data_IF_152452397451
#
_entry.id   IF_152452397451
#
_cell.length_a   1.000
_cell.length_b   1.000
_cell.length_c   1.000
_cell.angle_alpha   90.00
_cell.angle_beta   90.00
_cell.angle_gamma   90.00
#
_symmetry.space_group_name_H-M   'P 1'
#
loop_
_entity.id
_entity.type
_entity.pdbx_description
1 polymer ?
#
# COMPACT_ATOMS: atom_id res chain seq x y z
N UNK A 1 19.19 5.42 -11.52
CA UNK A 1 18.25 4.34 -11.35
C UNK A 1 19.46 3.13 -11.37
N UNK A 2 19.52 2.69 -9.90
CA UNK A 2 20.42 1.85 -9.89
C UNK A 2 20.14 0.82 -9.65
N UNK A 3 18.82 0.04 -10.29
CA UNK A 3 18.28 -1.34 -9.62
C UNK A 3 18.34 -1.91 -11.18
N UNK A 4 18.76 -3.05 -11.40
CA UNK A 4 18.78 -3.73 -11.96
C UNK A 4 17.41 -3.94 -13.13
N UNK A 5 16.49 -3.81 -12.23
CA UNK A 5 14.64 -4.15 -12.57
C UNK A 5 14.54 -3.09 -13.46
N UNK A 6 13.65 -2.54 -14.63
CA UNK A 6 13.08 -1.33 -15.24
C UNK A 6 11.50 -1.04 -14.50
N UNK A 7 12.12 -0.32 -13.52
CA UNK A 7 10.96 0.76 -12.54
C UNK A 7 10.71 1.68 -13.15
N UNK A 8 9.98 2.23 -13.37
CA UNK A 8 9.08 3.98 -13.92
C UNK A 8 8.60 4.12 -12.66
N UNK A 9 8.43 5.27 -11.96
CA UNK A 9 8.02 5.64 -10.74
C UNK A 9 7.06 6.90 -11.10
N UNK A 10 6.15 6.70 -10.41
CA UNK A 10 4.56 7.63 -10.13
C UNK A 10 5.06 8.69 -9.27
N UNK A 11 5.20 9.48 -8.85
CA UNK A 11 4.94 10.25 -7.80
C UNK A 11 3.51 10.97 -7.79
N UNK A 12 2.69 10.80 -6.89
CA UNK A 12 1.48 11.65 -6.59
C UNK A 12 1.25 12.65 -5.17
N UNK A 13 1.65 13.75 -5.94
CA UNK A 13 1.65 15.15 -5.13
C UNK A 13 0.23 15.34 -4.82
N UNK A 14 -0.16 15.43 -3.44
CA UNK A 14 -1.68 16.45 -2.94
C UNK A 14 -0.97 17.60 -2.59
N UNK A 15 -0.67 18.68 -3.45
CA UNK A 15 -0.23 19.68 -3.37
C UNK A 15 0.83 20.35 -2.21
N UNK A 16 2.10 19.17 -2.09
CA UNK A 16 2.10 19.33 -0.93
C UNK A 16 3.24 20.89 -0.29
N UNK A 17 3.26 21.87 0.40
CA UNK A 17 4.31 22.81 0.48
C UNK A 17 5.50 23.13 -0.03
N UNK A 18 6.07 21.60 0.49
CA UNK A 18 7.78 21.49 0.71
C UNK A 18 8.14 21.84 0.08
N UNK A 19 8.07 21.64 -1.31
CA UNK A 19 8.62 22.07 -2.95
C UNK A 19 8.51 20.40 -3.27
N UNK A 20 8.02 19.38 -3.28
CA UNK A 20 8.30 17.97 -3.65
C UNK A 20 8.04 18.28 -5.04
N UNK A 21 6.86 18.50 -5.31
CA UNK A 21 6.38 18.88 -6.87
C UNK A 21 7.76 19.49 -7.84
N UNK A 22 8.18 20.48 -7.29
CA UNK A 22 9.92 20.88 -8.03
C UNK A 22 10.67 20.34 -8.24
N UNK A 23 11.23 19.24 -6.79
CA UNK A 23 11.74 18.42 -6.59
C UNK A 23 11.71 17.23 -7.83
N UNK A 24 10.62 16.76 -7.77
CA UNK A 24 10.22 15.79 -8.88
C UNK A 24 9.97 16.08 -10.42
N UNK A 25 9.83 17.49 -10.78
CA UNK A 25 10.15 18.19 -11.98
C UNK A 25 11.46 17.96 -12.57
N UNK A 26 12.69 18.43 -11.54
CA UNK A 26 14.00 17.97 -12.23
C UNK A 26 14.06 16.67 -12.17
N UNK A 27 13.53 15.64 -11.31
CA UNK A 27 14.15 14.19 -11.80
C UNK A 27 13.49 13.90 -13.11
N UNK A 28 12.06 14.65 -13.03
CA UNK A 28 11.55 14.06 -15.04
C UNK A 28 12.94 14.99 -16.21
N UNK A 29 12.95 16.04 -15.66
CA UNK A 29 14.08 16.43 -16.78
C UNK A 29 15.53 15.54 -17.29
N UNK A 30 16.09 14.94 -15.99
CA UNK A 30 17.26 13.67 -15.66
C UNK A 30 16.70 12.49 -16.42
N UNK A 31 15.49 11.89 -15.78
CA UNK A 31 14.91 11.15 -16.41
C UNK A 31 13.60 10.71 -17.12
N UNK A 32 13.34 11.64 -18.55
CA UNK A 32 12.58 11.43 -19.29
C UNK A 32 12.02 9.90 -19.32
N UNK A 33 10.48 9.86 -19.46
CA UNK A 33 9.43 8.76 -19.22
C UNK A 33 9.89 7.64 -18.23
N UNK A 34 10.65 7.87 -17.19
CA UNK A 34 10.86 7.12 -16.39
C UNK A 34 10.15 7.88 -14.88
N UNK A 35 10.09 9.10 -15.09
CA UNK A 35 9.70 9.77 -13.63
C UNK A 35 8.39 10.22 -14.15
N UNK A 36 7.47 9.91 -13.06
CA UNK A 36 5.98 10.89 -14.09
C UNK A 36 5.41 11.58 -12.29
N UNK A 37 4.83 12.70 -12.45
CA UNK A 37 4.39 13.16 -11.65
C UNK A 37 2.97 13.55 -11.75
N UNK A 38 2.04 13.42 -11.09
CA UNK A 38 0.39 13.82 -10.87
C UNK A 38 0.22 14.42 -9.48
N UNK A 39 -0.46 16.15 -10.15
CA UNK A 39 -0.84 16.58 -9.26
C UNK A 39 -1.67 17.01 -8.40
N UNK A 40 -2.10 16.52 -7.29
CA UNK A 40 -3.29 16.54 -7.35
C UNK A 40 -4.12 17.65 -6.91
N UNK A 41 -5.45 18.33 -6.20
CA UNK A 41 -5.53 19.90 -5.87
C UNK A 41 -5.58 20.14 -4.18
N UNK A 42 -5.48 18.89 -3.38
CA UNK A 42 -4.94 19.21 -1.81
C UNK A 42 -4.96 17.00 -1.63
N UNK A 43 -5.06 17.08 -0.15
CA UNK A 43 -4.98 15.79 0.57
C UNK A 43 -6.60 15.20 0.20
N UNK A 44 -6.46 14.47 -0.22
CA UNK A 44 -7.95 13.50 -0.72
C UNK A 44 -7.64 12.35 0.18
N UNK A 45 -7.33 12.17 0.94
CA UNK A 45 -6.70 11.13 1.68
C UNK A 45 -6.02 9.77 0.84
N UNK A 46 -5.15 9.22 1.49
CA UNK A 46 -4.16 8.24 1.08
C UNK A 46 -4.39 7.19 0.16
N UNK A 47 -5.51 6.34 0.33
CA UNK A 47 -6.31 5.64 -0.68
C UNK A 47 -6.65 6.04 -1.84
N UNK A 48 -7.05 7.48 -1.85
CA UNK A 48 -7.72 8.45 -3.25
C UNK A 48 -6.26 8.60 -4.41
N UNK A 49 -5.02 8.68 -3.30
CA UNK A 49 -3.53 8.56 -4.36
C UNK A 49 -3.34 7.59 -4.89
N UNK A 50 -3.17 6.30 -4.12
CA UNK A 50 -3.25 5.15 -4.41
C UNK A 50 -4.26 4.83 -5.69
N UNK A 51 -5.29 5.02 -5.46
CA UNK A 51 -6.25 4.38 -6.75
C UNK A 51 -6.25 5.67 -7.94
N UNK A 52 -5.76 6.50 -7.82
CA UNK A 52 -5.32 7.50 -8.47
C UNK A 52 -4.32 7.45 -9.81
N UNK A 53 -3.08 6.50 -8.83
CA UNK A 53 -1.75 5.84 -9.15
C UNK A 53 -2.18 4.66 -9.84
N UNK A 54 -2.95 3.64 -9.62
CA UNK A 54 -3.36 2.77 -9.77
C UNK A 54 -3.94 2.30 -11.47
N UNK A 55 -4.81 3.58 -11.09
CA UNK A 55 -5.63 3.96 -12.61
C UNK A 55 -4.83 4.45 -14.01
N UNK A 56 -3.72 5.06 -13.21
CA UNK A 56 -2.61 5.47 -14.15
C UNK A 56 -1.81 4.41 -14.78
N UNK A 57 -1.52 3.28 -13.95
CA UNK A 57 -0.50 2.69 -14.50
C UNK A 57 -1.07 1.63 -15.10
N UNK A 58 -2.59 1.38 -14.59
CA UNK A 58 -3.83 0.45 -15.53
C UNK A 58 -4.17 0.82 -17.10
N UNK A 59 -3.67 2.34 -17.40
CA UNK A 59 -3.79 3.06 -18.74
C UNK A 59 -2.90 2.80 -18.86
N UNK A 60 -1.55 2.66 -18.80
CA UNK A 60 -0.15 1.61 -19.66
C UNK A 60 -0.07 0.33 -19.55
N UNK A 61 1.14 -0.21 -19.97
CA UNK A 61 1.25 -1.78 -20.14
C UNK A 61 2.03 -2.01 -19.24
N UNK A 62 2.02 -1.28 -17.90
CA UNK A 62 2.47 -2.23 -16.49
C UNK A 62 1.81 -3.39 -16.09
N UNK A 63 2.69 -4.87 -15.79
CA UNK A 63 2.36 -5.89 -15.52
C UNK A 63 2.45 -5.92 -13.84
N UNK A 64 3.32 -5.04 -13.00
CA UNK A 64 3.55 -5.10 -12.07
C UNK A 64 3.31 -3.67 -11.34
N UNK A 65 2.50 -3.38 -10.36
CA UNK A 65 2.54 -2.02 -9.98
C UNK A 65 2.80 -2.24 -8.26
N UNK A 66 3.66 -1.24 -7.77
CA UNK A 66 4.09 -1.33 -6.46
C UNK A 66 3.67 -0.21 -5.85
N UNK A 67 3.01 -0.16 -4.69
CA UNK A 67 2.99 1.16 -3.42
C UNK A 67 3.64 1.48 -2.33
N UNK A 68 4.10 2.11 -2.34
CA UNK A 68 5.43 2.86 -1.29
C UNK A 68 5.29 4.14 -1.02
N UNK A 69 5.13 4.31 0.23
CA UNK A 69 5.32 5.76 1.51
C UNK A 69 6.71 6.49 0.80
N UNK A 70 6.68 7.72 0.40
CA UNK A 70 7.70 8.57 -0.01
C UNK A 70 8.37 9.20 1.17
N UNK A 71 8.08 8.80 2.14
CA UNK A 71 8.89 9.32 4.03
C UNK A 71 9.84 8.90 4.35
N UNK A 72 10.86 7.86 3.59
CA UNK A 72 11.65 7.12 4.04
C UNK A 72 11.49 5.74 4.80
N UNK A 73 10.44 5.63 5.12
CA UNK A 73 10.08 4.31 6.24
C UNK A 73 10.17 3.06 5.47
N UNK A 74 10.52 3.27 4.08
CA UNK A 74 10.34 1.79 3.32
C UNK A 74 11.72 1.72 2.86
N UNK A 75 12.43 1.19 2.82
CA UNK A 75 14.07 0.96 2.24
C UNK A 75 13.61 0.66 0.60
N UNK A 76 14.26 1.26 -0.18
CA UNK A 76 13.85 1.42 -1.53
C UNK A 76 14.63 0.14 -2.18
N UNK A 77 15.47 -0.93 -1.72
CA UNK A 77 16.01 -2.03 -2.22
C UNK A 77 15.29 -3.08 -2.35
N UNK A 78 14.26 -3.01 -1.16
CA UNK A 78 13.22 -4.16 -0.77
C UNK A 78 12.22 -4.19 -2.50
N UNK A 79 12.06 -3.38 -3.33
CA UNK A 79 11.27 -3.19 -4.21
C UNK A 79 11.70 -4.38 -5.37
N UNK A 80 12.93 -4.33 -5.68
CA UNK A 80 13.28 -5.75 -5.99
C UNK A 80 13.04 -7.20 -5.58
N UNK A 81 13.12 -7.21 -4.59
CA UNK A 81 13.13 -8.19 -3.53
C UNK A 81 11.02 -8.72 -3.95
N UNK A 82 10.48 -7.58 -3.47
CA UNK A 82 8.95 -7.62 -3.75
C UNK A 82 8.68 -8.19 -5.46
N UNK A 83 9.09 -7.13 -5.47
CA UNK A 83 8.88 -7.92 -7.52
C UNK A 83 9.09 -9.14 -8.21
N UNK A 84 10.45 -9.58 -7.45
CA UNK A 84 11.12 -11.18 -7.44
C UNK A 84 10.25 -11.84 -6.80
N UNK A 85 9.26 -11.82 -5.20
CA UNK A 85 8.93 -12.72 -4.79
C UNK A 85 7.78 -12.74 -5.68
N UNK A 86 6.63 -11.71 -6.42
CA UNK A 86 5.53 -12.19 -7.23
C UNK A 86 5.89 -12.48 -8.55
N UNK A 87 6.46 -12.11 -9.16
CA UNK A 87 7.26 -12.56 -10.63
C UNK A 87 7.71 -14.02 -10.57
N UNK A 88 8.58 -14.56 -9.89
CA UNK A 88 9.75 -15.50 -9.79
C UNK A 88 8.79 -16.71 -9.35
N UNK A 89 8.16 -15.94 -8.34
CA UNK A 89 7.41 -17.42 -7.35
C UNK A 89 5.71 -17.33 -7.93
N UNK A 90 5.42 -16.78 -8.63
CA UNK A 90 4.35 -16.69 -8.88
C UNK A 90 2.85 -16.38 -8.33
N UNK A 91 3.55 -15.46 -7.05
CA UNK A 91 2.44 -14.32 -6.38
C UNK A 91 1.44 -13.70 -6.89
N UNK A 92 0.10 -13.20 -6.70
CA UNK A 92 -0.93 -12.16 -7.17
C UNK A 92 -0.43 -11.00 -6.41
N UNK A 93 -0.17 -10.76 -5.31
CA UNK A 93 0.51 -9.73 -4.38
C UNK A 93 1.38 -10.30 -3.66
N UNK A 94 2.48 -9.53 -3.52
CA UNK A 94 3.54 -9.30 -2.18
C UNK A 94 3.86 -8.37 -1.46
N UNK A 95 3.48 -8.43 -0.10
CA UNK A 95 3.10 -7.81 0.90
C UNK A 95 4.71 -7.70 1.79
N UNK A 96 5.43 -6.19 1.49
CA UNK A 96 6.43 -6.01 2.70
C UNK A 96 6.33 -5.81 4.00
N UNK A 97 6.10 -6.86 4.81
CA UNK A 97 5.68 -7.55 5.78
C UNK A 97 6.36 -7.15 7.46
N UNK A 98 5.98 -6.15 8.35
CA UNK A 98 6.97 -5.67 9.40
C UNK A 98 6.75 -6.57 10.38
N UNK A 99 5.93 -7.62 10.47
CA UNK A 99 5.45 -9.13 11.47
C UNK A 99 5.82 -10.73 11.11
N UNK A 100 5.92 -10.49 9.78
CA UNK A 100 6.26 -12.21 9.08
C UNK A 100 7.33 -12.88 10.08
N UNK A 101 8.86 -12.36 10.32
CA UNK A 101 9.63 -12.80 10.69
C UNK A 101 9.87 -11.87 11.90
N UNK A 102 9.35 -11.96 12.92
CA UNK A 102 9.14 -11.00 13.91
C UNK A 102 8.96 -9.84 13.98
N UNK A 103 9.15 -8.68 15.04
CA UNK A 103 8.68 -6.87 14.85
C UNK A 103 10.33 -6.31 14.03
N UNK A 104 9.63 -6.25 13.03
CA UNK A 104 11.08 -5.74 12.34
C UNK A 104 10.40 -3.73 12.11
N UNK A 105 10.72 -3.15 13.09
CA UNK A 105 10.37 -1.74 13.22
C UNK A 105 11.72 -1.03 13.96
N UNK A 106 11.70 0.12 13.49
CA UNK A 106 13.16 1.04 13.93
C UNK A 106 12.46 2.59 14.37
N UNK A 107 12.87 2.75 15.79
CA UNK A 107 12.26 4.09 16.49
C UNK A 107 10.81 3.87 16.41
N UNK A 108 10.14 3.53 17.00
CA UNK A 108 9.07 2.98 17.08
C UNK A 108 8.58 3.18 18.65
N UNK A 109 7.98 3.88 19.00
CA UNK A 109 7.28 3.47 20.87
C UNK A 109 6.67 2.41 20.94
N UNK A 110 6.76 1.56 22.10
CA UNK A 110 5.95 0.31 22.09
C UNK A 110 4.63 0.39 22.01
N UNK A 111 4.16 1.14 22.39
CA UNK A 111 2.67 1.74 22.40
C UNK A 111 2.23 1.45 20.85
N UNK A 112 3.21 2.08 19.89
CA UNK A 112 2.52 2.20 18.59
C UNK A 112 2.80 0.63 17.95
N UNK A 113 3.73 0.40 18.46
CA UNK A 113 4.18 -1.08 18.08
C UNK A 113 3.15 -2.13 18.09
N UNK A 114 2.86 -2.07 19.58
CA UNK A 114 1.59 -3.17 20.39
C UNK A 114 0.20 -3.08 19.51
N UNK A 115 -0.23 -1.82 19.28
CA UNK A 115 -1.44 -1.16 18.51
C UNK A 115 -1.26 -1.76 17.14
N UNK A 116 0.03 -1.19 16.33
CA UNK A 116 -0.38 -1.99 14.96
C UNK A 116 -0.51 -3.65 14.61
N UNK A 117 0.71 -4.13 15.47
CA UNK A 117 0.45 -5.86 15.61
C UNK A 117 -1.35 -6.33 16.91
N UNK A 118 -1.38 -5.49 17.22
CA UNK A 118 -2.68 -6.18 17.37
C UNK A 118 -3.81 -5.75 16.21
N UNK A 119 -3.74 -4.76 15.42
CA UNK A 119 -4.98 -3.92 14.39
C UNK A 119 -4.68 -5.32 13.12
N UNK A 120 -3.20 -6.24 13.28
CA UNK A 120 -3.72 -6.99 12.07
C UNK A 120 -4.07 -8.22 13.17
N UNK A 121 -3.72 -8.66 13.81
CA UNK A 121 -4.32 -10.06 14.72
C UNK A 121 -5.96 -9.72 14.71
N UNK A 122 -6.50 -8.51 15.01
CA UNK A 122 -7.82 -8.14 14.69
C UNK A 122 -8.75 -8.28 13.50
N UNK A 123 -7.68 -7.93 12.25
CA UNK A 123 -7.87 -8.10 11.38
C UNK A 123 -7.84 -9.01 10.38
N UNK A 124 -6.94 -10.34 11.13
CA UNK A 124 -7.15 -11.64 10.49
C UNK A 124 -8.56 -12.45 11.19
N UNK A 125 -8.14 -12.24 12.54
CA UNK A 125 -9.56 -12.65 13.21
C UNK A 125 -10.74 -12.56 12.22
N UNK A 126 -11.21 -11.13 11.83
CA UNK A 126 -12.71 -10.69 11.20
C UNK A 126 -12.63 -11.31 9.88
N UNK A 127 -11.70 -10.94 9.04
CA UNK A 127 -11.27 -11.38 8.03
C UNK A 127 -11.13 -12.64 7.40
N UNK A 128 -10.50 -13.69 8.22
CA UNK A 128 -10.17 -15.00 7.78
C UNK A 128 -8.82 -14.86 7.02
N UNK A 129 -8.11 -13.54 6.62
CA UNK A 129 -6.92 -13.48 6.19
C UNK A 129 -5.91 -13.93 6.86
N UNK A 130 -4.81 -15.28 5.76
CA UNK A 130 -3.67 -15.17 6.83
C UNK A 130 -2.62 -14.36 6.84
N UNK A 131 -2.69 -13.24 6.91
CA UNK A 131 -1.44 -11.96 6.69
C UNK A 131 -1.50 -11.66 8.16
N UNK A 132 0.17 -11.77 8.52
CA UNK A 132 0.73 -10.94 9.68
C UNK A 132 0.83 -9.77 9.42
N UNK A 133 0.85 -9.18 8.48
CA UNK A 133 0.41 -7.29 8.44
C UNK A 133 -0.73 -7.18 7.47
N UNK A 134 -1.84 -7.03 7.74
CA UNK A 134 -2.94 -6.68 7.35
C UNK A 134 -2.78 -4.91 6.68
N UNK A 135 -2.02 -4.02 7.52
CA UNK A 135 -1.97 -2.74 7.61
C UNK A 135 -0.44 -2.21 6.87
N UNK A 136 -0.32 -2.84 6.45
CA UNK A 136 0.97 -2.81 5.46
C UNK A 136 1.27 -2.24 4.32
N UNK A 137 1.91 -0.95 4.29
CA UNK A 137 1.43 0.08 2.68
C UNK A 137 2.18 0.09 1.51
N UNK A 138 3.52 -1.05 1.47
CA UNK A 138 4.42 -1.42 0.78
C UNK A 138 4.33 -2.63 -0.26
N UNK A 139 3.66 -2.79 -1.38
CA UNK A 139 2.74 -3.89 -1.68
C UNK A 139 3.16 -3.94 -3.04
N UNK A 140 3.44 -5.09 -3.76
CA UNK A 140 3.42 -5.10 -5.09
C UNK A 140 2.36 -6.20 -5.49
N UNK A 141 1.93 -5.22 -6.66
CA UNK A 141 0.45 -6.27 -7.15
C UNK A 141 0.88 -6.29 -8.75
N UNK A 142 0.04 -7.68 -9.25
CA UNK A 142 0.19 -8.17 -10.28
C UNK A 142 -0.99 -7.42 -10.72
N UNK A 143 -0.60 -6.76 -12.51
CA UNK A 143 -1.79 -6.11 -12.81
C UNK A 143 -3.00 -6.95 -13.10
N UNK A 144 -3.35 -8.26 -13.07
CA UNK A 144 -4.51 -8.52 -13.08
C UNK A 144 -5.73 -8.38 -11.97
N UNK A 145 -4.89 -8.29 -10.52
CA UNK A 145 -5.04 -8.12 -9.21
C UNK A 145 -5.97 -6.35 -9.56
N UNK A 146 -5.45 -5.72 -9.82
CA UNK A 146 -5.73 -4.33 -9.92
C UNK A 146 -6.75 -4.21 -11.00
N UNK A 147 -6.94 -4.78 -11.96
CA UNK A 147 -7.94 -5.01 -13.38
C UNK A 147 -9.34 -5.76 -12.63
N UNK A 148 -8.94 -6.34 -11.79
CA UNK A 148 -10.23 -7.59 -11.10
C UNK A 148 -11.27 -6.93 -9.98
N UNK A 149 -9.79 -5.79 -9.42
CA UNK A 149 -11.22 -4.84 -8.54
C UNK A 149 -11.67 -3.58 -9.14
N UNK A 150 -12.82 -3.54 -8.53
CA UNK A 150 -13.26 -2.02 -9.26
C UNK A 150 -12.61 -0.95 -7.90
N UNK A 151 -11.90 -0.13 -8.73
CA UNK A 151 -11.21 0.29 -7.49
C UNK A 151 -11.93 2.02 -7.44
N UNK A 152 -13.52 2.09 -8.59
CA UNK A 152 -14.11 2.91 -7.87
C UNK A 152 -14.95 2.57 -7.05
N UNK A 153 -15.15 1.13 -6.24
CA UNK A 153 -16.20 0.95 -4.71
C UNK A 153 -15.16 1.05 -3.47
N UNK A 154 -14.13 1.32 -4.06
CA UNK A 154 -13.42 1.49 -2.63
C UNK A 154 -13.84 2.32 -1.21
N UNK A 155 -13.71 1.88 -0.56
CA UNK A 155 -14.57 2.96 0.46
C UNK A 155 -13.67 3.65 1.33
N UNK A 156 -12.52 3.01 2.03
CA UNK A 156 -12.05 3.22 2.79
C UNK A 156 -10.78 4.48 2.06
N UNK A 157 -10.57 5.39 2.70
CA UNK A 157 -9.79 6.64 2.42
C UNK A 157 -8.30 6.15 3.13
N UNK A 158 -8.37 6.22 4.43
CA UNK A 158 -7.65 6.05 5.24
C UNK A 158 -6.63 4.41 5.33
N UNK A 159 -5.94 4.51 7.03
CA UNK A 159 -5.06 3.37 6.75
C UNK A 159 -5.79 2.02 6.38
N UNK A 160 -7.54 2.06 6.26
CA UNK A 160 -8.38 0.69 6.34
C UNK A 160 -8.50 0.94 4.69
N UNK A 161 -7.92 1.40 3.88
CA UNK A 161 -8.03 1.40 2.45
C UNK A 161 -7.05 -0.12 2.18
N UNK A 162 -5.77 -0.12 2.98
CA UNK A 162 -5.01 -1.22 2.73
C UNK A 162 -5.47 -2.72 3.12
N UNK A 163 -6.09 -2.33 3.98
CA UNK A 163 -7.41 -3.47 4.71
C UNK A 163 -7.88 -4.19 3.31
N UNK A 164 -8.45 -3.38 2.82
CA UNK A 164 -9.61 -3.81 1.90
C UNK A 164 -8.85 -3.71 0.45
N UNK A 165 -8.31 -3.60 0.32
CA UNK A 165 -7.33 -3.97 -0.77
C UNK A 165 -6.87 -5.65 -0.97
N UNK A 166 -6.64 -5.83 0.45
CA UNK A 166 -5.66 -7.30 0.46
C UNK A 166 -6.94 -8.02 1.02
N UNK A 167 -8.03 -7.81 1.05
CA UNK A 167 -9.48 -8.36 1.58
C UNK A 167 -9.89 -8.80 0.20
N UNK A 168 -10.05 -8.01 -0.35
CA UNK A 168 -11.02 -7.76 -1.76
C UNK A 168 -10.21 -8.98 -2.70
N UNK A 169 -8.70 -8.58 -3.01
CA UNK A 169 -7.52 -9.66 -3.40
C UNK A 169 -7.46 -10.88 -3.01
N UNK A 170 -7.51 -11.12 -1.37
CA UNK A 170 -8.14 -12.78 -0.68
C UNK A 170 -9.58 -12.94 -1.37
N UNK A 171 -10.28 -12.63 -1.28
CA UNK A 171 -11.75 -12.77 -1.47
C UNK A 171 -11.77 -13.75 -2.73
N UNK A 172 -11.11 -12.42 -4.05
CA UNK A 172 -10.79 -13.33 -5.44
C UNK A 172 -10.21 -14.91 -5.34
N UNK A 173 -9.47 -14.90 -4.59
CA UNK A 173 -8.50 -16.05 -4.90
C UNK A 173 -7.30 -16.23 -5.20
N UNK A 174 -6.67 -14.82 -5.22
CA UNK A 174 -5.38 -14.48 -5.59
C UNK A 174 -4.45 -14.92 -4.43
N UNK A 175 -3.08 -15.55 -4.65
CA UNK A 175 -1.97 -15.78 -4.49
C UNK A 175 -1.25 -14.79 -3.59
N UNK A 176 -1.18 -14.83 -2.10
CA UNK A 176 -0.76 -13.62 -1.56
C UNK A 176 0.64 -13.80 -1.07
N UNK A 177 1.23 -13.15 -0.42
CA UNK A 177 2.45 -13.57 0.02
C UNK A 177 3.33 -12.36 0.99
N UNK A 178 3.95 -12.69 1.94
CA UNK A 178 4.44 -11.62 2.81
C UNK A 178 5.94 -11.79 2.57
N UNK A 179 6.83 -10.87 2.88
CA UNK A 179 8.00 -11.32 2.87
C UNK A 179 8.62 -9.85 4.21
N UNK A 180 9.95 -9.95 4.69
CA UNK A 180 10.15 -9.50 5.68
C UNK A 180 10.93 -8.13 5.37
N UNK A 181 10.03 -6.72 5.96
CA UNK A 181 11.03 -5.76 5.32
C UNK A 181 11.24 -5.09 7.10
N UNK A 182 12.48 -3.91 7.05
CA UNK A 182 12.63 -3.24 7.79
C UNK A 182 12.08 -2.01 8.03
N UNK A 183 10.84 -1.05 8.61
CA UNK A 183 10.44 -0.14 8.48
C UNK A 183 11.11 0.94 9.70
N UNK A 184 11.59 1.57 9.25
CA UNK A 184 11.87 2.81 9.62
C UNK A 184 11.11 4.24 10.33
N UNK A 185 11.07 4.19 11.29
CA UNK A 185 9.99 5.49 11.77
C UNK A 185 10.55 6.76 10.66
N UNK A 186 9.61 7.75 10.23
CA UNK A 186 9.89 8.65 9.75
C UNK A 186 10.35 9.72 9.75
N UNK A 187 11.73 10.51 9.15
CA UNK A 187 12.60 11.38 9.86
C UNK A 187 12.35 12.75 9.93
N UNK A 188 10.81 13.19 9.14
CA UNK A 188 10.38 14.23 8.94
C UNK A 188 8.79 13.99 9.08
N UNK A 189 7.98 15.22 9.59
CA UNK A 189 6.56 15.47 9.48
C UNK A 189 6.07 14.67 10.77
N UNK A 190 4.44 14.76 11.06
CA UNK A 190 4.27 14.06 12.64
C UNK A 190 3.06 12.66 11.82
N UNK A 191 3.03 11.95 12.62
CA UNK A 191 2.20 11.11 12.76
C UNK A 191 0.71 11.57 12.76
N UNK A 192 -0.30 11.30 11.72
CA UNK A 192 -1.78 11.84 11.63
C UNK A 192 -2.29 10.36 12.42
N UNK A 193 -1.92 9.49 12.84
CA UNK A 193 -3.07 8.69 13.92
C UNK A 193 -3.57 8.97 14.99
N UNK A 194 -4.88 9.09 14.96
CA UNK A 194 -5.46 9.62 16.56
C UNK A 194 -6.50 8.31 16.57
N UNK A 195 -7.06 8.19 17.81
CA UNK A 195 -7.71 7.61 18.35
C UNK A 195 -9.08 7.07 17.17
N UNK A 196 -9.67 7.88 16.70
CA UNK A 196 -11.18 8.16 15.90
C UNK A 196 -10.69 7.38 14.65
N UNK A 197 -9.70 7.53 13.84
CA UNK A 197 -9.05 6.72 12.65
C UNK A 197 -9.13 5.13 12.98
N UNK A 198 -8.30 5.01 14.45
CA UNK A 198 -8.31 3.80 14.46
C UNK A 198 -10.03 3.22 15.13
N UNK A 199 -10.95 3.48 15.73
CA UNK A 199 -12.03 3.15 15.40
C UNK A 199 -12.63 2.93 14.33
N UNK A 200 -12.85 3.91 13.23
CA UNK A 200 -13.49 3.87 12.15
C UNK A 200 -12.65 2.41 11.15
N UNK A 201 -11.32 2.09 11.58
CA UNK A 201 -10.67 1.30 11.02
C UNK A 201 -11.22 -0.19 11.16
N UNK A 202 -11.53 0.02 12.70
CA UNK A 202 -12.38 -1.48 13.08
C UNK A 202 -13.94 -1.31 12.84
N UNK A 203 -14.76 -0.79 13.10
CA UNK A 203 -15.83 -1.08 12.66
C UNK A 203 -15.83 -1.54 10.79
N UNK A 204 -14.87 -0.22 10.51
CA UNK A 204 -14.86 -0.89 8.63
C UNK A 204 -14.74 -2.47 8.48
N UNK A 205 -13.83 -2.99 9.14
CA UNK A 205 -13.18 -4.49 9.39
C UNK A 205 -14.40 -4.95 9.43
N UNK A 206 -15.34 -4.80 9.89
CA UNK A 206 -16.20 -5.75 10.30
C UNK A 206 -17.46 -5.93 9.16
N UNK A 207 -17.95 -4.47 8.91
CA UNK A 207 -18.75 -4.08 7.43
C UNK A 207 -18.19 -4.92 6.55
N UNK A 208 -16.76 -4.76 6.07
CA UNK A 208 -16.19 -5.37 4.92
C UNK A 208 -16.49 -6.98 5.03
N UNK A 209 -15.95 -7.50 6.29
CA UNK A 209 -16.47 -8.83 6.12
C UNK A 209 -17.87 -9.20 6.29
N UNK A 210 -18.96 -8.75 6.43
CA UNK A 210 -20.31 -8.52 6.36
C UNK A 210 -21.11 -8.04 5.19
N UNK A 211 -20.12 -7.35 4.78
CA UNK A 211 -20.71 -7.01 3.05
C UNK A 211 -19.84 -8.46 2.12
N UNK A 212 -19.18 -8.57 2.13
CA UNK A 212 -18.44 -9.49 1.37
C UNK A 212 -19.47 -10.92 1.80
N UNK A 213 -20.25 -11.36 2.27
CA UNK A 213 -21.21 -12.02 3.26
C UNK A 213 -22.80 -11.93 2.33
N UNK A 214 -23.24 -10.75 2.66
CA UNK A 214 -24.50 -10.73 2.06
C UNK A 214 -24.49 -9.42 0.46
N UNK A 215 -23.10 -8.75 0.44
CA UNK A 215 -23.44 -8.09 -0.89
C UNK A 215 -22.05 -9.01 -1.96
N UNK A 216 -22.11 -10.13 -2.41
CA UNK A 216 -21.10 -10.72 -2.98
C UNK A 216 -20.75 -9.66 -4.48
N UNK A 217 -22.05 -8.98 -5.03
CA UNK A 217 -21.55 -8.38 -6.03
C UNK A 217 -20.59 -6.83 -5.87
N UNK A 218 -20.40 -6.89 -4.78
CA UNK A 218 -19.09 -5.83 -4.31
C UNK A 218 -17.45 -7.08 -4.24
N UNK A 219 -17.28 -7.81 -4.60
CA UNK A 219 -16.33 -8.28 -4.28
C UNK A 219 -15.85 -9.22 -5.81
#
# INVERSE_FOLDING_TARGET
MAYPDNFDVLVIDDNSPDGTAEAVEKLIERYPDRVFLERRSGKLGLGTAYIHGFKWALARDYDYIIEMDADFSHNPDDLTRLYHNSKDNGYDMTIGSRYISGVNVVNWPMSRVLMSFFASVYVRMITGMNLKDATAGFVCYRRRVLESINLDKIEFKGYAFQIEMKFKTHKKGFKISEIPIIFINRQMGTSKMNSSIFGEAMFGVVKLKLDSIFRKSKF
#
